data_IF_877217835892
#
_entry.id   IF_877217835892
#
_cell.length_a   1.000
_cell.length_b   1.000
_cell.length_c   1.000
_cell.angle_alpha   90.00
_cell.angle_beta   90.00
_cell.angle_gamma   90.00
#
_symmetry.space_group_name_H-M   'P 1'
#
loop_
_entity.id
_entity.type
_entity.pdbx_description
1 polymer ?
#
# COMPACT_ATOMS: atom_id res chain seq x y z
N UNK A 1 26.13 -23.57 51.55
CA UNK A 1 26.36 -24.22 50.56
C UNK A 1 25.77 -23.56 49.00
N UNK A 2 26.46 -22.90 48.21
CA UNK A 2 25.74 -22.11 46.99
C UNK A 2 25.99 -23.51 45.81
N UNK A 3 25.28 -24.11 45.51
CA UNK A 3 25.34 -25.09 43.99
C UNK A 3 24.97 -24.08 42.89
N UNK A 4 26.50 -24.00 42.46
CA UNK A 4 26.31 -23.16 40.61
C UNK A 4 25.27 -23.54 39.56
N UNK A 5 24.81 -22.42 39.29
CA UNK A 5 23.65 -22.40 38.51
C UNK A 5 23.45 -22.90 37.25
N UNK A 6 24.89 -22.97 36.76
CA UNK A 6 25.01 -22.86 35.28
C UNK A 6 26.06 -24.34 34.96
N UNK A 7 25.27 -25.23 34.97
CA UNK A 7 25.40 -26.90 34.15
C UNK A 7 26.27 -26.61 32.41
N UNK A 8 27.04 -27.11 32.31
CA UNK A 8 27.66 -27.61 30.79
C UNK A 8 26.56 -27.89 29.70
N UNK A 9 26.10 -28.82 30.41
CA UNK A 9 24.83 -29.36 29.30
C UNK A 9 23.20 -28.63 28.92
N UNK A 10 23.40 -27.72 30.08
CA UNK A 10 22.45 -26.52 29.91
C UNK A 10 23.17 -25.30 28.80
N UNK A 11 24.06 -25.02 28.76
CA UNK A 11 24.87 -24.28 27.80
C UNK A 11 24.56 -24.83 26.38
N UNK A 12 25.14 -25.98 26.36
CA UNK A 12 25.33 -26.84 24.66
C UNK A 12 23.96 -26.97 24.54
N UNK A 13 22.60 -27.34 25.08
CA UNK A 13 21.29 -27.30 24.68
C UNK A 13 21.03 -25.52 24.14
N UNK A 14 21.37 -24.78 24.76
CA UNK A 14 20.90 -23.25 24.21
C UNK A 14 21.92 -22.79 23.32
N UNK A 15 23.09 -23.10 22.86
CA UNK A 15 23.82 -23.23 21.90
C UNK A 15 23.48 -23.90 20.59
N UNK A 16 22.84 -24.56 20.58
CA UNK A 16 22.09 -25.98 19.67
C UNK A 16 21.15 -25.33 19.40
N UNK A 17 19.97 -24.20 19.97
CA UNK A 17 19.19 -24.11 19.15
C UNK A 17 19.24 -23.01 18.72
N UNK A 18 19.73 -21.99 19.22
CA UNK A 18 19.90 -20.80 18.51
C UNK A 18 21.06 -21.34 17.10
N UNK A 19 21.91 -22.17 17.06
CA UNK A 19 22.92 -22.20 15.45
C UNK A 19 21.44 -23.05 14.83
N UNK A 20 20.85 -23.76 15.46
CA UNK A 20 19.84 -24.44 14.33
C UNK A 20 18.66 -23.15 13.56
N UNK A 21 18.59 -22.11 14.19
CA UNK A 21 17.44 -20.94 13.63
C UNK A 21 18.41 -19.99 12.52
N UNK A 22 19.37 -20.62 12.89
CA UNK A 22 20.70 -19.27 11.98
C UNK A 22 20.84 -20.44 10.55
N UNK A 23 21.06 -21.19 10.58
CA UNK A 23 21.27 -22.68 9.31
C UNK A 23 19.70 -22.54 8.78
N UNK A 24 18.66 -22.73 9.67
CA UNK A 24 17.48 -22.93 9.31
C UNK A 24 16.67 -21.27 8.36
N UNK A 25 16.90 -20.36 8.76
CA UNK A 25 16.39 -19.36 8.46
C UNK A 25 17.01 -19.03 7.04
N UNK A 26 17.85 -18.87 6.02
CA UNK A 26 17.27 -19.09 5.08
C UNK A 26 17.02 -20.30 4.03
N UNK A 27 17.09 -21.28 4.52
CA UNK A 27 15.48 -22.11 4.28
C UNK A 27 13.86 -22.02 4.28
N UNK A 28 13.34 -20.92 5.29
CA UNK A 28 12.06 -20.45 5.32
C UNK A 28 12.33 -19.26 4.47
N UNK A 29 12.70 -18.26 4.84
CA UNK A 29 12.68 -16.95 4.25
C UNK A 29 13.61 -16.73 2.91
N UNK A 30 12.85 -16.88 1.90
CA UNK A 30 13.81 -16.46 0.73
C UNK A 30 14.59 -14.96 0.41
N UNK A 31 15.78 -15.08 -0.03
CA UNK A 31 16.39 -14.13 -0.06
C UNK A 31 16.09 -12.77 -1.03
N UNK A 32 15.09 -13.30 -1.75
CA UNK A 32 14.37 -11.85 -2.41
C UNK A 32 13.50 -10.84 -1.53
N UNK A 33 12.98 -11.82 -0.43
CA UNK A 33 12.12 -11.80 0.58
C UNK A 33 12.63 -10.33 1.13
N UNK A 34 13.87 -10.31 1.46
CA UNK A 34 15.07 -9.57 2.34
C UNK A 34 15.79 -8.58 1.05
N UNK A 35 15.36 -8.51 0.08
CA UNK A 35 15.94 -7.55 -0.59
C UNK A 35 17.28 -7.68 -1.39
N UNK A 36 17.56 -8.36 -1.60
CA UNK A 36 19.20 -8.92 -2.36
C UNK A 36 18.82 -9.12 -3.66
N UNK A 37 19.80 -8.18 -4.19
CA UNK A 37 19.38 -8.05 -5.75
C UNK A 37 18.93 -6.96 -6.14
N UNK A 38 18.65 -6.04 -5.57
CA UNK A 38 18.02 -4.74 -6.09
C UNK A 38 16.28 -4.57 -6.58
N UNK A 39 15.81 -5.62 -5.40
CA UNK A 39 14.59 -5.95 -5.48
C UNK A 39 14.34 -5.61 -3.64
N UNK A 40 13.13 -4.51 -3.95
CA UNK A 40 12.64 -4.15 -2.74
C UNK A 40 12.25 -5.13 -1.85
N UNK A 41 12.37 -5.39 -0.84
CA UNK A 41 12.00 -6.47 0.34
C UNK A 41 10.23 -6.30 0.27
N UNK A 42 9.37 -7.52 0.20
CA UNK A 42 7.96 -7.46 -0.09
C UNK A 42 7.73 -6.85 1.59
N UNK A 43 8.00 -6.50 2.38
CA UNK A 43 7.80 -5.81 3.52
C UNK A 43 7.93 -4.26 3.60
N UNK A 44 8.49 -3.60 2.33
CA UNK A 44 9.07 -2.06 2.85
C UNK A 44 8.48 -1.64 1.18
N UNK A 45 7.20 -2.08 0.81
CA UNK A 45 6.42 -1.60 -0.56
C UNK A 45 5.34 -0.89 0.34
N UNK A 46 5.00 0.27 -0.18
CA UNK A 46 3.90 1.15 0.05
C UNK A 46 2.81 0.53 -0.81
N UNK A 47 1.70 0.26 -0.31
CA UNK A 47 0.44 -0.32 -0.12
C UNK A 47 -0.17 0.53 -0.61
N UNK A 48 -1.26 0.43 -1.59
CA UNK A 48 -1.78 1.45 -2.43
C UNK A 48 -3.41 0.70 -2.78
N UNK A 49 -4.19 1.96 -2.35
CA UNK A 49 -5.70 1.69 -2.81
C UNK A 49 -6.34 2.51 -3.93
N UNK A 50 -6.62 2.43 -5.14
CA UNK A 50 -7.14 3.02 -6.66
C UNK A 50 -8.49 3.23 -6.11
N UNK A 51 -8.93 4.96 -6.05
CA UNK A 51 -10.03 4.77 -6.46
C UNK A 51 -10.55 5.63 -7.10
N UNK A 52 -11.86 5.36 -7.84
CA UNK A 52 -11.78 5.83 -9.30
C UNK A 52 -10.91 4.99 -10.29
N UNK A 53 -11.49 3.78 -11.33
CA UNK A 53 -10.61 3.29 -12.16
C UNK A 53 -11.17 3.00 -13.71
N UNK A 54 -11.59 4.02 -13.70
CA UNK A 54 -11.91 4.30 -15.39
C UNK A 54 -10.69 4.74 -16.26
N UNK A 55 -11.14 5.11 -17.03
CA UNK A 55 -10.07 4.58 -18.61
C UNK A 55 -8.86 5.79 -18.03
N UNK A 56 -8.59 7.14 -17.46
CA UNK A 56 -7.51 7.55 -17.25
C UNK A 56 -6.69 6.95 -16.13
N UNK A 57 -7.57 6.62 -14.74
CA UNK A 57 -7.34 5.46 -13.67
C UNK A 57 -7.02 4.22 -14.15
N UNK A 58 -7.07 3.68 -15.08
CA UNK A 58 -6.50 2.36 -15.41
C UNK A 58 -5.34 2.30 -16.65
N UNK A 59 -5.37 3.09 -17.51
CA UNK A 59 -4.69 3.60 -18.26
C UNK A 59 -3.04 4.36 -18.32
N UNK A 60 -3.52 5.09 -17.56
CA UNK A 60 -1.99 6.22 -16.84
C UNK A 60 -2.38 5.32 -15.39
N UNK A 61 -2.89 5.62 -14.89
CA UNK A 61 -2.65 5.75 -13.02
C UNK A 61 -2.09 4.28 -12.77
N UNK A 62 -2.96 3.30 -12.81
CA UNK A 62 -2.84 2.01 -12.33
C UNK A 62 -1.37 1.73 -13.09
N UNK A 63 -1.39 2.00 -14.48
CA UNK A 63 -0.31 1.07 -15.08
C UNK A 63 0.87 2.14 -14.42
N UNK A 64 1.04 3.10 -14.27
CA UNK A 64 2.18 3.84 -13.11
C UNK A 64 2.56 2.87 -12.21
N UNK A 65 1.62 2.99 -11.06
CA UNK A 65 1.62 2.01 -9.89
C UNK A 65 1.79 0.77 -10.15
N UNK A 66 1.93 -0.19 -11.30
CA UNK A 66 1.86 -1.26 -11.54
C UNK A 66 3.52 -1.52 -11.58
N UNK A 67 4.07 -0.30 -12.51
CA UNK A 67 5.47 -0.43 -12.91
C UNK A 67 6.22 -0.23 -11.63
N UNK A 68 6.00 0.27 -10.63
CA UNK A 68 6.85 0.65 -9.60
C UNK A 68 7.04 -0.20 -8.49
N UNK A 69 8.56 -0.45 -8.35
CA UNK A 69 9.11 -1.68 -7.33
C UNK A 69 8.74 -1.51 -6.63
N UNK A 70 8.85 -0.38 -5.60
CA UNK A 70 8.42 0.24 -4.17
C UNK A 70 6.48 0.41 -4.12
N UNK A 71 6.10 0.19 -4.66
CA UNK A 71 4.57 0.35 -4.79
C UNK A 71 4.04 -0.93 -4.73
N UNK A 72 2.85 -1.73 -4.22
CA UNK A 72 1.45 -2.31 -4.51
C UNK A 72 0.51 -2.25 -4.07
N UNK A 73 -0.46 -2.39 -5.36
CA UNK A 73 -1.80 -2.30 -5.60
C UNK A 73 -2.51 -3.31 -4.85
N UNK A 74 -3.37 -2.91 -3.19
CA UNK A 74 -4.04 -4.10 -3.19
C UNK A 74 -5.12 -3.95 -3.32
N UNK A 75 -6.15 -2.84 -3.75
CA UNK A 75 -7.72 -2.37 -3.78
C UNK A 75 -8.11 -1.76 -4.80
N UNK A 76 -8.31 -2.17 -5.79
CA UNK A 76 -9.77 -0.80 -6.41
C UNK A 76 -11.04 -0.49 -6.07
N UNK A 77 -11.23 0.74 -6.65
CA UNK A 77 -12.66 0.94 -6.24
C UNK A 77 -13.28 1.76 -7.50
N UNK A 78 -14.50 1.37 -8.00
CA UNK A 78 -15.29 1.73 -8.70
C UNK A 78 -17.07 1.23 -8.67
N UNK A 79 -17.39 2.47 -8.70
CA UNK A 79 -19.03 2.44 -8.62
C UNK A 79 -19.67 1.64 -9.73
N UNK A 80 -18.56 1.83 -10.94
CA UNK A 80 -19.12 0.92 -11.97
C UNK A 80 -18.79 -0.34 -11.86
N UNK A 81 -19.39 -1.81 -11.69
CA UNK A 81 -18.50 -2.79 -11.72
C UNK A 81 -17.46 -3.50 -13.10
N UNK A 82 -18.32 -3.25 -14.33
CA UNK A 82 -17.03 -3.24 -15.47
C UNK A 82 -15.78 -2.70 -15.24
N UNK A 83 -15.94 -1.39 -14.81
CA UNK A 83 -14.37 -0.59 -14.43
C UNK A 83 -14.01 -1.51 -13.41
N UNK A 84 -14.08 -1.57 -12.49
CA UNK A 84 -13.78 -1.90 -11.26
C UNK A 84 -13.71 -3.43 -11.62
N UNK A 85 -13.98 -4.37 -12.04
CA UNK A 85 -13.75 -6.02 -12.55
C UNK A 85 -12.60 -6.07 -13.25
N UNK A 86 -12.45 -4.85 -14.36
CA UNK A 86 -11.08 -4.80 -15.80
C UNK A 86 -9.99 -4.78 -14.16
N UNK A 87 -10.05 -3.52 -13.64
CA UNK A 87 -8.74 -2.86 -12.89
C UNK A 87 -8.27 -4.27 -12.06
N UNK A 88 -8.89 -4.99 -11.38
CA UNK A 88 -9.04 -5.91 -10.43
C UNK A 88 -8.12 -7.08 -11.50
N UNK A 89 -8.74 -7.12 -12.35
CA UNK A 89 -8.25 -7.97 -13.42
C UNK A 89 -6.44 -7.86 -14.17
N UNK A 90 -6.15 -6.73 -14.15
CA UNK A 90 -5.16 -6.14 -14.38
C UNK A 90 -4.18 -6.23 -13.59
N UNK A 91 -4.57 -6.02 -12.15
CA UNK A 91 -3.79 -6.05 -11.11
C UNK A 91 -3.44 -7.60 -11.19
N UNK A 92 -4.48 -8.52 -10.78
CA UNK A 92 -3.92 -9.58 -10.91
C UNK A 92 -3.49 -10.44 -11.41
N UNK A 93 -3.62 -10.02 -13.20
CA UNK A 93 -2.65 -10.37 -13.69
C UNK A 93 -0.92 -9.86 -13.93
N UNK A 94 -1.18 -8.39 -13.38
CA UNK A 94 0.26 -8.28 -13.27
C UNK A 94 1.03 -8.53 -12.52
N UNK A 95 0.60 -9.22 -11.69
CA UNK A 95 1.08 -9.78 -10.41
C UNK A 95 1.08 -10.97 -10.23
N UNK A 96 0.44 -11.98 -11.02
CA UNK A 96 -0.04 -13.45 -11.03
C UNK A 96 -0.30 -14.07 -10.24
N UNK A 97 -1.62 -13.55 -9.40
CA UNK A 97 -2.23 -13.58 -8.23
C UNK A 97 -3.98 -13.09 -7.91
N UNK A 98 -4.58 -13.67 -7.29
CA UNK A 98 -6.20 -13.43 -6.92
C UNK A 98 -6.52 -12.31 -5.76
N UNK A 99 -5.04 -11.47 -5.65
CA UNK A 99 -5.06 -10.83 -4.01
C UNK A 99 -5.86 -9.44 -4.22
N UNK A 100 -5.71 -9.05 -5.06
CA UNK A 100 -6.46 -7.78 -5.66
C UNK A 100 -8.18 -7.83 -5.18
N UNK A 101 -8.35 -6.92 -3.82
CA UNK A 101 -9.94 -6.59 -3.60
C UNK A 101 -10.18 -5.89 -4.44
N UNK A 102 -11.81 -5.76 -4.74
CA UNK A 102 -12.53 -5.01 -5.81
C UNK A 102 -13.49 -4.28 -4.62
N UNK A 103 -13.68 -2.97 -4.52
CA UNK A 103 -15.09 -2.42 -3.52
C UNK A 103 -15.38 -1.41 -4.30
N UNK A 104 -17.10 -1.50 -3.96
CA UNK A 104 -18.02 -0.32 -4.86
C UNK A 104 -17.79 0.94 -4.42
N UNK A 105 -17.59 1.07 -3.01
CA UNK A 105 -17.35 2.05 -1.65
C UNK A 105 -16.12 2.81 -1.51
N UNK A 106 -15.24 3.83 -2.05
CA UNK A 106 -13.84 4.11 -1.11
C UNK A 106 -13.84 3.90 0.18
N UNK A 107 -15.24 4.44 1.10
CA UNK A 107 -14.63 4.35 2.50
C UNK A 107 -14.51 3.04 2.62
N UNK A 108 -14.73 1.92 2.36
CA UNK A 108 -14.24 0.47 2.52
C UNK A 108 -12.57 0.54 2.41
N UNK A 109 -12.05 0.71 1.18
CA UNK A 109 -10.66 0.77 1.44
C UNK A 109 -9.76 1.77 2.23
N UNK A 110 -10.39 3.06 2.43
CA UNK A 110 -10.09 3.76 3.70
C UNK A 110 -10.00 3.44 4.61
N UNK A 111 -10.93 2.42 5.41
CA UNK A 111 -11.27 1.57 6.59
C UNK A 111 -10.02 0.39 6.59
N UNK A 112 -9.24 0.10 5.65
CA UNK A 112 -8.51 -0.72 5.74
C UNK A 112 -7.44 0.04 6.16
N UNK A 113 -6.04 -0.82 7.39
CA UNK A 113 -5.31 -0.83 8.12
C UNK A 113 -4.17 -1.01 7.26
N UNK A 114 -4.15 -2.20 5.83
CA UNK A 114 -3.21 -2.62 5.28
C UNK A 114 -3.03 -1.88 3.97
N UNK A 115 -3.44 -0.19 4.05
CA UNK A 115 -3.13 0.54 2.92
C UNK A 115 -2.55 1.84 3.74
N UNK A 116 -1.23 1.92 2.87
CA UNK A 116 -0.81 3.13 3.43
C UNK A 116 -1.29 4.28 2.57
N UNK A 117 -1.21 4.29 1.67
CA UNK A 117 -1.78 5.23 0.41
C UNK A 117 -3.00 4.95 -0.50
N UNK A 118 -3.58 6.03 -0.85
CA UNK A 118 -4.53 6.34 -2.07
C UNK A 118 -4.25 7.49 -3.39
N UNK A 119 -4.71 6.29 -4.49
CA UNK A 119 -4.70 7.28 -5.83
C UNK A 119 -6.25 7.23 -6.05
N UNK A 120 -6.13 8.78 -6.24
CA UNK A 120 -7.68 9.31 -6.36
C UNK A 120 -7.72 9.42 -7.70
N UNK A 121 -8.74 8.91 -8.87
CA UNK A 121 -8.95 9.10 -10.33
C UNK A 121 -10.29 9.37 -10.58
N UNK A 122 -11.02 9.91 -9.61
CA UNK A 122 -12.36 10.24 -9.86
C UNK A 122 -12.94 11.61 -10.75
N UNK A 123 -14.09 11.70 -10.95
CA UNK A 123 -14.74 12.87 -11.04
C UNK A 123 -14.05 14.08 -10.59
N UNK A 124 -13.96 15.26 -11.04
CA UNK A 124 -12.99 16.52 -10.22
C UNK A 124 -13.80 17.00 -8.62
N UNK A 125 -15.16 16.60 -9.11
CA UNK A 125 -16.08 17.22 -7.53
C UNK A 125 -16.02 16.12 -6.52
N UNK A 126 -15.33 15.01 -6.80
CA UNK A 126 -15.24 14.26 -5.44
C UNK A 126 -13.76 13.72 -5.15
N UNK A 127 -13.00 14.68 -5.77
CA UNK A 127 -10.78 14.81 -5.66
C UNK A 127 -10.82 15.35 -3.92
N UNK A 128 -11.56 16.07 -3.84
CA UNK A 128 -11.63 17.19 -2.44
C UNK A 128 -12.04 15.98 -1.51
N UNK A 129 -13.65 15.88 -1.37
CA UNK A 129 -14.17 15.38 -0.38
C UNK A 129 -13.80 13.82 -0.14
N UNK A 130 -13.02 13.04 -1.11
CA UNK A 130 -12.54 11.59 -0.62
C UNK A 130 -10.72 11.98 -0.63
N UNK A 131 -10.02 13.14 -1.10
CA UNK A 131 -8.87 13.12 -0.03
C UNK A 131 -9.04 13.95 1.21
N UNK A 132 -9.75 14.59 1.25
CA UNK A 132 -10.19 14.94 2.94
C UNK A 132 -10.34 13.76 3.98
N UNK A 133 -11.14 12.92 3.26
CA UNK A 133 -11.67 11.24 4.12
C UNK A 133 -10.59 10.81 4.22
N UNK A 134 -9.60 10.14 3.16
CA UNK A 134 -8.20 9.54 3.25
C UNK A 134 -7.57 10.35 4.40
N UNK A 135 -7.45 11.59 4.07
CA UNK A 135 -5.89 12.28 5.29
C UNK A 135 -6.65 11.44 6.55
N UNK A 136 -8.27 11.90 7.01
CA UNK A 136 -8.63 11.79 8.19
C UNK A 136 -8.46 10.62 8.60
N UNK A 137 -7.72 9.52 7.72
CA UNK A 137 -8.13 8.14 7.65
C UNK A 137 -6.83 7.47 8.10
N UNK A 138 -5.62 8.57 8.04
CA UNK A 138 -4.44 8.53 7.71
C UNK A 138 -3.38 8.17 6.98
N UNK A 139 -4.22 8.09 5.67
CA UNK A 139 -3.91 7.80 4.14
C UNK A 139 -3.24 8.94 4.14
N UNK A 140 -1.90 8.33 2.97
CA UNK A 140 -1.29 9.44 1.76
C UNK A 140 -1.92 9.97 0.98
N UNK A 141 -1.70 10.40 0.02
CA UNK A 141 -3.08 10.60 -1.18
C UNK A 141 -2.28 10.94 -2.42
N UNK A 142 -1.90 10.51 -3.21
CA UNK A 142 -2.12 10.67 -4.62
C UNK A 142 -3.49 11.07 -5.73
N UNK A 143 -4.06 12.76 -5.85
CA UNK A 143 -4.85 12.99 -6.56
C UNK A 143 -5.04 13.73 -8.27
N UNK A 144 -5.62 13.21 -8.63
CA UNK A 144 -5.86 13.42 -10.12
C UNK A 144 -6.30 15.32 -10.33
N UNK A 145 -5.87 16.00 -11.21
CA UNK A 145 -5.98 16.84 -10.97
C UNK A 145 -7.54 17.13 -11.97
N UNK A 146 -8.32 18.57 -12.01
CA UNK A 146 -8.27 19.65 -10.88
C UNK A 146 -8.61 19.26 -9.52
N UNK A 147 -8.58 20.57 -8.40
CA UNK A 147 -9.19 20.90 -7.66
C UNK A 147 -10.46 21.85 -8.17
N UNK A 148 -11.65 21.10 -7.75
CA UNK A 148 -13.15 22.47 -8.29
C UNK A 148 -13.22 23.61 -7.92
N UNK A 149 -12.57 24.11 -6.56
CA UNK A 149 -12.54 25.60 -6.35
C UNK A 149 -11.06 26.14 -5.87
N UNK A 150 -10.92 26.87 -5.75
CA UNK A 150 -9.66 28.01 -4.95
C UNK A 150 -10.24 27.55 -3.44
N UNK A 151 -11.56 27.54 -2.95
CA UNK A 151 -11.69 27.03 -1.73
C UNK A 151 -11.51 26.20 -0.97
N UNK A 152 -12.19 24.70 -2.05
CA UNK A 152 -11.79 23.49 -1.68
C UNK A 152 -10.58 23.63 -1.64
N UNK A 153 -9.41 24.14 -2.69
CA UNK A 153 -7.31 23.76 -2.72
C UNK A 153 -7.31 24.42 -1.40
N UNK A 154 -8.26 25.62 -0.85
CA UNK A 154 -7.25 25.90 0.98
C UNK A 154 -7.73 25.13 1.82
N UNK A 155 -9.01 24.31 1.98
CA UNK A 155 -9.55 23.41 2.90
C UNK A 155 -8.44 22.08 2.75
N UNK A 156 -8.48 21.52 0.94
CA UNK A 156 -7.32 20.40 1.45
C UNK A 156 -6.08 21.11 2.03
N UNK A 157 -5.43 21.87 1.48
CA UNK A 157 -4.24 22.30 2.17
C UNK A 157 -4.13 22.46 3.76
N UNK A 158 -4.84 22.91 4.16
CA UNK A 158 -5.50 22.86 5.85
C UNK A 158 -5.38 21.90 6.20
N UNK A 159 -6.48 20.80 5.97
CA UNK A 159 -6.61 19.07 6.19
C UNK A 159 -5.51 18.34 6.00
N UNK A 160 -4.54 18.49 4.98
CA UNK A 160 -3.60 17.65 4.92
C UNK A 160 -2.38 18.06 5.84
N UNK A 161 -1.82 19.55 6.13
CA UNK A 161 -1.21 20.28 6.67
C UNK A 161 -1.20 19.44 8.61
N UNK A 162 -2.96 19.41 8.81
CA UNK A 162 -3.70 19.14 10.29
C UNK A 162 -3.44 17.68 10.04
N UNK A 163 -3.69 16.68 9.21
CA UNK A 163 -3.25 15.34 9.57
C UNK A 163 -1.75 15.04 8.96
N UNK A 164 -1.30 16.17 9.61
CA UNK A 164 0.09 15.01 8.49
C UNK A 164 0.60 14.21 7.85
N UNK A 165 0.04 14.36 6.65
CA UNK A 165 -0.45 13.82 5.66
C UNK A 165 0.75 13.92 3.69
N UNK A 166 1.05 12.92 3.61
CA UNK A 166 1.13 13.63 1.67
C UNK A 166 0.67 13.90 1.28
N UNK A 167 0.76 14.56 0.45
CA UNK A 167 -0.61 14.63 -0.80
C UNK A 167 0.88 15.27 -2.00
N UNK A 168 0.37 14.53 -3.13
CA UNK A 168 0.59 15.21 -4.18
C UNK A 168 -0.51 15.23 -5.32
N UNK A 169 -0.68 16.19 -5.61
CA UNK A 169 -1.44 16.41 -7.07
C UNK A 169 -0.94 15.72 -8.32
N UNK A 170 -1.61 14.77 -8.86
CA UNK A 170 -1.39 14.47 -10.20
C UNK A 170 -1.31 15.30 -11.21
N UNK A 171 0.70 15.78 -11.87
CA UNK A 171 0.83 16.69 -12.69
C UNK A 171 1.44 15.77 -14.45
N UNK A 172 1.00 14.87 -14.63
CA UNK A 172 1.15 13.87 -15.61
C UNK A 172 -0.24 14.41 -16.80
N UNK A 173 0.93 15.03 -17.99
CA UNK A 173 0.06 14.67 -19.32
C UNK A 173 0.93 14.09 -20.45
#
# INVERSE_FOLDING_TARGET
>A
MKGNLFTRRKFMKKTAINAAGLIAFPYFVRSSALGKSGSVAAGSRITIGMIGVGDHGTMVNLRNFLAQPDARVVAVCDVDPQRRDRARKMVNENYQNQDCAAYSDFREILARSDIDAVMISTPDHWHVPISLAAARSGKDICCEKPTLTINEGKVLCKTIRQYERVFQMSTED
#
